data_IF_475151218683
#
_entry.id   IF_475151218683
#
_cell.length_a   1.000
_cell.length_b   1.000
_cell.length_c   1.000
_cell.angle_alpha   90.00
_cell.angle_beta   90.00
_cell.angle_gamma   90.00
#
_symmetry.space_group_name_H-M   'P 1'
#
loop_
_entity.id
_entity.type
_entity.pdbx_description
1 polymer ?
#
# COMPACT_ATOMS: atom_id res chain seq x y z
N UNK A 1 3.80 43.87 38.46
CA UNK A 1 4.93 43.17 38.10
C UNK A 1 4.77 41.38 38.14
N UNK A 2 4.55 40.65 37.04
CA UNK A 2 5.02 39.66 37.00
C UNK A 2 5.01 39.16 35.56
N UNK A 3 6.65 38.84 34.64
CA UNK A 3 6.51 38.30 33.24
C UNK A 3 5.91 37.06 33.65
N UNK A 4 6.23 36.54 32.11
CA UNK A 4 5.96 35.30 31.52
C UNK A 4 4.85 34.63 31.28
N UNK A 5 4.32 34.15 30.10
CA UNK A 5 5.09 33.52 29.05
C UNK A 5 4.63 33.40 27.64
N UNK A 6 5.32 33.57 26.64
CA UNK A 6 5.21 33.56 25.39
C UNK A 6 5.23 32.18 24.73
N UNK A 7 3.87 31.65 24.31
CA UNK A 7 3.37 30.60 23.82
C UNK A 7 3.59 31.00 22.06
N UNK A 8 4.43 30.88 21.49
CA UNK A 8 4.37 30.96 20.08
C UNK A 8 3.90 29.57 19.52
N UNK A 9 2.82 29.53 19.16
CA UNK A 9 2.01 28.41 18.32
C UNK A 9 2.90 28.24 17.02
N UNK A 10 3.32 26.84 16.71
CA UNK A 10 4.32 26.62 15.31
C UNK A 10 3.14 26.91 14.17
N UNK A 11 3.40 27.42 12.90
CA UNK A 11 2.44 27.18 11.58
C UNK A 11 2.46 25.91 11.32
N UNK A 12 1.04 25.37 11.30
CA UNK A 12 0.87 23.78 11.01
C UNK A 12 0.33 24.59 9.93
N UNK A 13 1.53 24.49 8.98
CA UNK A 13 1.60 24.28 7.28
C UNK A 13 0.93 22.62 7.38
N UNK A 14 -0.38 22.39 6.81
CA UNK A 14 -1.14 21.64 6.11
C UNK A 14 -1.08 21.40 4.91
N UNK A 15 -0.25 21.08 4.05
CA UNK A 15 0.05 21.08 2.47
C UNK A 15 -0.86 19.40 2.57
N UNK A 16 -2.04 19.77 2.26
CA UNK A 16 -2.33 18.76 1.63
C UNK A 16 -3.00 18.49 -0.23
N UNK A 17 -2.19 17.35 -0.16
CA UNK A 17 -1.41 17.52 -1.79
C UNK A 17 -2.92 16.50 -2.13
N UNK A 18 -3.41 16.65 -2.50
CA UNK A 18 -4.43 15.15 -3.25
C UNK A 18 -3.94 14.59 -4.08
N UNK A 19 -3.63 13.34 -3.71
CA UNK A 19 -3.01 12.39 -4.60
C UNK A 19 -3.61 12.11 -5.54
N UNK A 20 -3.81 12.51 -6.67
CA UNK A 20 -4.52 11.76 -7.66
C UNK A 20 -4.81 9.98 -7.84
N UNK A 21 -6.15 9.89 -7.21
CA UNK A 21 -5.84 8.55 -6.87
C UNK A 21 -6.52 7.84 -8.57
N UNK A 22 -5.73 7.60 -9.14
CA UNK A 22 -5.76 6.27 -10.48
C UNK A 22 -6.34 5.69 -10.33
N UNK A 23 -8.17 5.57 -10.12
CA UNK A 23 -9.11 4.82 -9.88
C UNK A 23 -8.94 3.71 -11.20
N UNK A 24 -8.09 2.77 -11.23
CA UNK A 24 -8.00 1.76 -11.93
C UNK A 24 -8.95 0.68 -11.08
N UNK A 25 -9.63 0.78 -10.86
CA UNK A 25 -10.80 -0.32 -9.97
C UNK A 25 -11.22 -1.23 -11.80
N UNK A 26 -10.22 -2.39 -11.43
CA UNK A 26 -9.97 -3.50 -12.22
C UNK A 26 -11.02 -4.37 -11.34
N UNK A 27 -12.05 -4.19 -11.42
CA UNK A 27 -13.19 -4.92 -11.43
C UNK A 27 -12.18 -6.57 -10.50
N UNK A 28 -12.47 -6.44 -9.33
CA UNK A 28 -11.99 -8.13 -8.47
C UNK A 28 -13.10 -9.15 -8.87
N UNK A 29 -12.58 -9.32 -9.62
CA UNK A 29 -12.80 -11.16 -9.76
C UNK A 29 -11.91 -12.22 -9.49
N UNK A 30 -11.77 -12.69 -8.28
CA UNK A 30 -11.25 -12.84 -7.77
C UNK A 30 -10.17 -14.23 -8.47
N UNK A 31 -10.74 -14.45 -9.37
CA UNK A 31 -10.06 -15.62 -10.17
C UNK A 31 -8.79 -15.32 -11.61
N UNK A 32 -9.17 -13.94 -11.99
CA UNK A 32 -8.82 -13.65 -12.77
C UNK A 32 -6.86 -12.87 -12.63
N UNK A 33 -6.84 -12.44 -11.90
CA UNK A 33 -5.74 -11.59 -10.82
C UNK A 33 -5.02 -12.81 -10.52
N UNK A 34 -5.29 -13.67 -10.34
CA UNK A 34 -3.71 -14.66 -9.76
C UNK A 34 -2.90 -15.02 -11.50
N UNK A 35 -3.28 -15.19 -12.48
CA UNK A 35 -2.38 -15.73 -13.11
C UNK A 35 -1.63 -14.37 -14.18
N UNK A 36 -2.58 -13.21 -14.08
CA UNK A 36 -1.69 -11.63 -14.20
C UNK A 36 -0.30 -11.85 -13.27
N UNK A 37 -0.56 -11.60 -11.82
CA UNK A 37 0.22 -11.54 -10.80
C UNK A 37 1.55 -12.79 -11.38
N UNK A 38 1.28 -13.59 -11.34
CA UNK A 38 2.69 -14.61 -11.28
C UNK A 38 3.11 -14.69 -13.03
N UNK A 39 2.55 -14.09 -14.03
CA UNK A 39 2.99 -13.64 -15.44
C UNK A 39 3.99 -12.91 -15.01
N UNK A 40 3.10 -11.49 -14.42
CA UNK A 40 3.94 -10.15 -14.75
C UNK A 40 5.36 -9.85 -13.57
N UNK A 41 4.79 -10.31 -12.16
CA UNK A 41 6.21 -10.72 -11.25
C UNK A 41 6.45 -12.06 -11.06
N UNK A 42 8.01 -12.26 -10.94
CA UNK A 42 8.85 -13.44 -10.29
C UNK A 42 8.37 -12.59 -8.38
N UNK A 43 7.29 -13.87 -7.86
CA UNK A 43 7.58 -14.00 -6.55
C UNK A 43 8.25 -14.42 -5.98
N UNK A 44 8.64 -13.84 -4.63
CA UNK A 44 9.81 -14.44 -3.57
C UNK A 44 9.57 -15.16 -3.00
N UNK A 45 9.58 -15.89 -2.11
CA UNK A 45 9.45 -16.79 -1.04
C UNK A 45 9.88 -15.85 0.54
N UNK A 46 9.97 -14.55 0.23
CA UNK A 46 10.12 -13.75 1.38
C UNK A 46 8.53 -12.83 1.82
N UNK A 47 8.56 -12.97 3.19
CA UNK A 47 7.24 -12.67 3.63
C UNK A 47 8.12 -11.14 4.34
N UNK A 48 7.35 -10.05 4.15
CA UNK A 48 7.39 -9.02 4.67
C UNK A 48 6.79 -8.31 5.81
N UNK A 49 5.37 -9.18 6.01
CA UNK A 49 4.88 -8.62 7.14
C UNK A 49 3.41 -9.39 6.64
N UNK A 50 2.56 -9.63 7.93
CA UNK A 50 1.19 -10.11 7.89
C UNK A 50 0.57 -9.16 8.63
N UNK A 51 -0.66 -9.09 8.58
CA UNK A 51 -1.94 -8.45 9.08
C UNK A 51 -2.88 -8.72 9.28
N UNK A 52 -3.90 -8.20 9.78
CA UNK A 52 -5.65 -8.86 9.79
C UNK A 52 -6.08 -8.77 8.62
N UNK A 53 -5.51 -8.36 7.22
CA UNK A 53 -6.20 -8.23 6.00
C UNK A 53 -5.58 -8.84 5.10
N UNK A 54 -4.87 -9.25 5.79
CA UNK A 54 -3.65 -10.26 4.20
C UNK A 54 -2.03 -10.41 4.81
N UNK A 55 -1.53 -10.23 3.90
CA UNK A 55 0.27 -10.36 3.98
C UNK A 55 0.82 -10.06 3.21
N UNK A 56 1.72 -9.28 3.30
CA UNK A 56 2.83 -8.18 1.95
C UNK A 56 4.33 -9.37 1.82
N UNK A 57 4.46 -9.87 0.93
CA UNK A 57 5.52 -10.47 0.42
C UNK A 57 6.26 -9.80 -1.07
N UNK A 58 7.70 -10.18 -0.68
CA UNK A 58 8.44 -9.58 -1.94
C UNK A 58 8.13 -10.51 -3.56
N UNK A 59 8.27 -9.44 -4.45
CA UNK A 59 8.47 -9.58 -6.25
C UNK A 59 8.92 -9.06 -6.45
N UNK A 60 9.86 -9.14 -7.30
CA UNK A 60 10.50 -8.59 -8.75
C UNK A 60 9.29 -8.48 -9.98
N UNK A 61 9.06 -6.82 -10.51
CA UNK A 61 8.66 -6.67 -11.69
C UNK A 61 9.11 -7.28 -13.12
N UNK A 62 8.72 -7.96 -14.04
CA UNK A 62 9.51 -8.87 -14.65
C UNK A 62 10.30 -7.72 -15.74
N UNK A 63 9.56 -6.36 -16.24
CA UNK A 63 8.92 -5.48 -17.04
C UNK A 63 10.90 -4.63 -16.77
N UNK A 64 10.56 -3.78 -15.63
CA UNK A 64 11.57 -3.40 -14.84
C UNK A 64 12.95 -3.51 -14.13
N UNK A 65 13.02 -4.79 -13.73
CA UNK A 65 13.53 -5.36 -12.64
C UNK A 65 13.38 -5.46 -11.26
N UNK A 66 12.60 -4.20 -11.07
CA UNK A 66 12.48 -3.56 -9.58
C UNK A 66 11.99 -4.60 -8.63
N UNK A 67 12.29 -4.13 -7.05
CA UNK A 67 11.63 -4.88 -6.00
C UNK A 67 9.77 -3.88 -6.03
N UNK A 68 9.59 -4.95 -5.87
CA UNK A 68 8.10 -4.39 -5.13
C UNK A 68 7.67 -5.19 -3.32
N UNK A 69 6.67 -4.80 -3.12
CA UNK A 69 6.10 -4.95 -1.93
C UNK A 69 4.48 -5.39 -2.64
N UNK A 70 4.58 -6.40 -2.77
CA UNK A 70 3.04 -7.37 -2.86
C UNK A 70 2.31 -7.37 -2.14
N UNK A 71 1.05 -7.47 -1.46
CA UNK A 71 0.05 -7.07 -0.69
C UNK A 71 -0.69 -8.07 -1.22
N UNK A 72 -0.87 -8.97 -0.50
CA UNK A 72 -2.25 -10.30 -1.24
C UNK A 72 -3.55 -10.34 -0.10
N UNK A 73 -4.49 -10.10 -0.66
CA UNK A 73 -5.65 -9.51 1.00
C UNK A 73 -6.23 -10.58 0.83
N UNK A 74 -6.59 -11.05 1.86
CA UNK A 74 -7.23 -11.81 2.78
C UNK A 74 -9.04 -11.65 2.21
N UNK A 75 -9.71 -12.35 0.88
CA UNK A 75 -11.21 -12.52 0.70
C UNK A 75 -11.87 -13.09 2.05
N UNK A 76 -12.72 -12.69 2.97
CA UNK A 76 -13.65 -13.06 3.25
C UNK A 76 -14.85 -13.20 2.63
N UNK A 77 -15.38 -14.31 2.42
CA UNK A 77 -16.18 -14.98 1.92
C UNK A 77 -17.95 -14.89 2.67
N UNK A 78 -18.41 -13.88 2.84
CA UNK A 78 -19.52 -13.91 3.91
C UNK A 78 -20.22 -14.94 3.58
N UNK A 79 -20.75 -16.00 4.60
CA UNK A 79 -21.93 -16.94 3.50
C UNK A 79 -23.12 -16.80 4.54
#
# INVERSE_FOLDING_TARGET
MTDRDREKGAPTAQVSQESHVVEEILDIQPFTNNKRLTNEFKLEETCLGAGSYGVVIKGTYKIDAKPYAIKLIYFVAIM
#
